data_IF_113596557732
#
_entry.id   IF_113596557732
#
_cell.length_a   1.000
_cell.length_b   1.000
_cell.length_c   1.000
_cell.angle_alpha   90.00
_cell.angle_beta   90.00
_cell.angle_gamma   90.00
#
_symmetry.space_group_name_H-M   'P 1'
#
loop_
_entity.id
_entity.type
_entity.pdbx_description
1 polymer ?
#
# COMPACT_ATOMS: atom_id res chain seq x y z
N UNK A 1 10.31 -4.39 -6.81
CA UNK A 1 9.28 -3.84 -5.48
C UNK A 1 8.50 -4.68 -5.80
N UNK A 2 7.92 -5.03 -3.99
CA UNK A 2 6.29 -5.16 -3.89
C UNK A 2 5.61 -4.93 -2.77
N UNK A 3 4.78 -4.43 -3.56
CA UNK A 3 3.52 -4.01 -2.99
C UNK A 3 2.32 -4.86 -2.89
N UNK A 4 1.66 -4.55 -1.41
CA UNK A 4 0.83 -5.30 -0.94
C UNK A 4 -0.37 -4.01 -0.85
N UNK A 5 -1.58 -4.63 -1.01
CA UNK A 5 -2.55 -3.69 -1.25
C UNK A 5 -3.50 -4.60 -0.49
N UNK A 6 -4.53 -3.62 0.69
CA UNK A 6 -5.71 -3.92 1.15
C UNK A 6 -6.49 -4.59 -0.05
N UNK A 7 -6.97 -6.20 0.58
CA UNK A 7 -7.32 -6.86 -0.55
C UNK A 7 -9.30 -6.30 -1.20
N UNK A 8 -9.63 -5.30 -0.83
CA UNK A 8 -10.90 -4.59 -1.53
C UNK A 8 -10.84 -3.19 -2.39
N UNK A 9 -9.34 -3.05 -2.48
CA UNK A 9 -9.35 -2.09 -3.34
C UNK A 9 -8.56 -2.34 -4.95
N UNK A 10 -9.76 -3.50 -4.88
CA UNK A 10 -9.29 -3.98 -6.25
C UNK A 10 -9.17 -3.34 -7.77
N UNK A 11 -9.58 -2.09 -7.48
CA UNK A 11 -9.36 -0.99 -8.72
C UNK A 11 -7.92 -0.55 -8.62
N UNK A 12 -7.27 -0.30 -7.54
CA UNK A 12 -5.88 0.04 -7.50
C UNK A 12 -4.84 -1.26 -7.63
N UNK A 13 -5.28 -2.20 -7.34
CA UNK A 13 -4.65 -3.49 -7.63
C UNK A 13 -4.76 -4.13 -9.03
N UNK A 14 -6.01 -3.89 -9.93
CA UNK A 14 -5.75 -3.81 -11.39
C UNK A 14 -5.00 -2.64 -11.82
N UNK A 15 -4.90 -1.62 -11.49
CA UNK A 15 -4.15 -0.30 -12.00
C UNK A 15 -2.65 -0.71 -11.90
N UNK A 16 -2.00 -0.58 -10.79
CA UNK A 16 -0.71 -1.19 -10.17
C UNK A 16 -0.24 -2.48 -11.14
N UNK A 17 -1.17 -3.46 -11.16
CA UNK A 17 -0.81 -5.14 -11.88
C UNK A 17 -0.17 -4.42 -13.41
N UNK A 18 -1.33 -3.62 -13.80
CA UNK A 18 -1.38 -3.27 -15.45
C UNK A 18 -0.04 -2.31 -15.94
N UNK A 19 0.62 -1.60 -14.84
CA UNK A 19 1.90 -0.89 -14.79
C UNK A 19 2.63 -1.53 -14.65
N UNK A 20 3.03 -2.91 -14.32
CA UNK A 20 3.76 -3.92 -14.46
C UNK A 20 4.73 -4.07 -13.37
N UNK A 21 3.85 -3.58 -11.82
CA UNK A 21 4.39 -3.71 -10.27
C UNK A 21 3.61 -4.97 -9.94
N UNK A 22 4.91 -5.99 -8.97
CA UNK A 22 4.77 -6.81 -8.43
C UNK A 22 3.70 -6.72 -7.25
N UNK A 23 2.11 -6.98 -7.14
CA UNK A 23 1.02 -6.52 -6.26
C UNK A 23 0.52 -7.97 -5.67
N UNK A 24 0.66 -7.91 -4.28
CA UNK A 24 0.04 -8.79 -3.76
C UNK A 24 -0.89 -8.38 -2.65
N UNK A 25 -1.85 -9.17 -2.05
CA UNK A 25 -3.19 -8.60 -1.53
C UNK A 25 -2.40 -8.70 0.24
N UNK A 26 -3.40 -8.25 1.13
CA UNK A 26 -2.81 -8.23 2.65
C UNK A 26 -3.23 -9.42 2.98
N UNK A 27 -4.07 -10.21 2.34
CA UNK A 27 -4.18 -11.47 2.87
C UNK A 27 -2.92 -12.49 2.80
N UNK A 28 -2.13 -12.24 1.72
CA UNK A 28 -1.50 -13.02 1.09
C UNK A 28 -0.34 -13.17 2.02
N UNK A 29 -0.41 -12.19 2.61
CA UNK A 29 0.95 -12.11 4.15
C UNK A 29 2.20 -11.91 3.78
N UNK A 30 2.55 -11.16 2.59
CA UNK A 30 3.84 -11.29 1.88
C UNK A 30 4.07 -10.10 2.31
N UNK A 31 5.87 -10.28 3.01
CA UNK A 31 6.62 -8.91 3.13
C UNK A 31 6.51 -8.00 2.19
N UNK A 32 6.54 -6.61 2.50
CA UNK A 32 6.48 -6.16 1.16
C UNK A 32 6.85 -4.53 1.29
N UNK A 33 7.84 -4.11 0.30
CA UNK A 33 8.26 -2.90 0.55
C UNK A 33 7.45 -1.46 0.35
N UNK A 34 6.39 -1.36 0.25
CA UNK A 34 5.08 -0.63 0.32
C UNK A 34 3.75 -1.16 0.52
N UNK A 35 3.04 -1.04 1.73
CA UNK A 35 1.57 -1.01 1.91
C UNK A 35 0.82 -0.24 1.59
N UNK A 36 -0.19 -0.24 0.81
CA UNK A 36 -1.23 0.55 0.64
C UNK A 36 -2.85 0.07 1.30
N UNK A 37 -3.14 1.16 1.90
CA UNK A 37 -4.40 0.94 2.65
C UNK A 37 -5.17 1.85 2.87
N UNK A 38 -6.33 1.78 3.45
CA UNK A 38 -8.03 2.82 3.17
C UNK A 38 -8.38 2.96 5.08
N UNK A 39 -7.99 4.00 5.31
CA UNK A 39 -8.21 3.96 6.62
C UNK A 39 -9.33 3.85 7.35
N UNK A 40 -10.16 4.48 6.51
CA UNK A 40 -11.84 4.43 6.86
C UNK A 40 -12.32 2.87 7.41
N UNK A 41 -11.47 2.17 6.88
CA UNK A 41 -12.14 0.82 6.40
C UNK A 41 -11.04 -0.30 7.10
N UNK A 42 -9.79 0.28 7.62
CA UNK A 42 -9.05 -0.46 8.41
C UNK A 42 -7.95 -0.08 9.34
N UNK A 43 -9.18 0.05 10.50
CA UNK A 43 -8.25 1.07 11.77
C UNK A 43 -6.96 0.22 11.99
N UNK A 44 -5.73 1.48 12.74
CA UNK A 44 -4.84 1.32 12.95
C UNK A 44 -4.18 -0.08 13.06
N UNK A 45 -5.02 -0.82 14.33
CA UNK A 45 -5.06 -1.93 14.94
C UNK A 45 -4.39 -3.10 13.96
N UNK A 46 -5.36 -3.24 13.08
CA UNK A 46 -5.63 -3.93 11.87
C UNK A 46 -4.77 -4.08 10.87
N UNK A 47 -3.98 -2.62 10.75
CA UNK A 47 -2.56 -2.42 9.38
C UNK A 47 -1.78 -3.07 10.19
N UNK A 48 -1.45 -2.49 11.87
CA UNK A 48 -0.31 -3.60 12.01
C UNK A 48 0.06 -4.84 12.60
N UNK A 49 -1.09 -5.35 12.37
CA UNK A 49 -1.28 -6.97 12.20
C UNK A 49 -0.92 -7.37 10.46
N UNK A 50 -1.37 -6.91 9.72
CA UNK A 50 -0.78 -6.94 8.33
C UNK A 50 0.77 -6.61 7.93
N UNK A 51 0.74 -5.77 8.26
CA UNK A 51 2.47 -5.24 7.84
C UNK A 51 3.62 -6.12 8.29
N UNK A 52 4.11 -6.78 7.76
CA UNK A 52 5.79 -7.73 7.46
C UNK A 52 6.65 -6.38 6.76
N UNK A 53 7.79 -5.93 7.45
CA UNK A 53 8.26 -4.99 7.54
C UNK A 53 10.14 -5.90 6.89
N UNK A 54 10.56 -5.59 5.73
CA UNK A 54 11.33 -6.34 5.45
C UNK A 54 12.30 -5.66 6.36
N UNK A 55 13.94 -5.80 6.57
CA UNK A 55 15.02 -4.99 7.24
C UNK A 55 15.06 -4.14 6.76
N UNK A 56 14.51 -3.24 6.05
CA UNK A 56 15.01 -1.65 5.64
C UNK A 56 13.83 -1.21 5.70
N UNK A 57 12.30 -1.67 6.53
CA UNK A 57 11.60 -1.05 6.81
C UNK A 57 10.81 -1.32 5.19
N UNK A 58 9.35 -0.74 5.00
CA UNK A 58 8.17 -0.34 4.42
C UNK A 58 7.52 0.72 4.31
N UNK A 59 7.32 1.32 3.28
CA UNK A 59 6.54 2.73 2.89
C UNK A 59 4.78 2.32 3.37
N UNK A 60 4.24 2.57 4.06
CA UNK A 60 2.42 2.86 4.06
C UNK A 60 2.03 3.90 3.64
N UNK A 61 1.29 3.62 2.62
CA UNK A 61 0.22 4.88 1.98
C UNK A 61 -1.36 4.81 2.25
N UNK A 62 -1.61 5.59 3.03
CA UNK A 62 -3.18 5.49 3.01
C UNK A 62 -3.46 6.40 1.68
N UNK A 63 -4.91 5.48 1.12
CA UNK A 63 -4.83 6.11 -0.09
C UNK A 63 -6.57 6.98 -0.22
N UNK A 64 -6.87 7.15 1.07
CA UNK A 64 -7.94 8.11 1.71
C UNK A 64 -7.99 9.28 0.60
N UNK A 65 -9.03 10.03 0.19
CA UNK A 65 -8.94 10.93 -0.85
C UNK A 65 -7.79 11.21 -1.81
N UNK A 66 -6.86 10.00 -1.99
CA UNK A 66 -6.15 10.32 -3.15
C UNK A 66 -6.26 9.63 -4.74
N UNK A 67 -5.96 10.32 -5.63
CA UNK A 67 -6.26 10.04 -6.72
C UNK A 67 -4.92 8.75 -7.04
N UNK A 68 -4.82 8.24 -8.52
CA UNK A 68 -3.93 7.07 -8.65
C UNK A 68 -2.91 8.14 -9.08
N UNK A 69 -2.88 8.69 -9.87
CA UNK A 69 -1.77 9.89 -9.87
C UNK A 69 -0.90 9.88 -8.50
N UNK A 70 -1.46 10.52 -7.38
CA UNK A 70 -0.60 10.48 -6.20
C UNK A 70 -0.16 9.52 -5.61
N UNK A 71 -1.15 8.64 -5.34
CA UNK A 71 -0.66 7.02 -5.26
C UNK A 71 0.51 7.08 -5.85
N UNK A 72 0.70 6.75 -6.96
CA UNK A 72 2.25 6.38 -8.20
C UNK A 72 3.31 7.75 -8.56
N UNK A 73 2.98 8.94 -7.31
CA UNK A 73 4.10 9.64 -7.03
C UNK A 73 4.82 9.50 -5.67
N UNK A 74 3.28 9.18 -4.38
CA UNK A 74 4.19 8.69 -3.84
C UNK A 74 4.89 7.13 -3.39
N UNK A 75 4.42 6.16 -4.35
CA UNK A 75 5.51 4.71 -4.47
C UNK A 75 6.74 5.50 -5.17
N UNK A 76 6.90 6.21 -6.49
CA UNK A 76 7.98 6.64 -7.22
C UNK A 76 8.52 7.30 -5.88
N UNK A 77 8.26 8.37 -5.48
CA UNK A 77 9.62 9.10 -4.20
C UNK A 77 9.87 9.10 -3.49
N UNK A 78 9.13 7.84 -2.76
CA UNK A 78 9.30 7.51 -1.48
C UNK A 78 8.69 8.48 -0.34
N UNK A 79 7.96 9.43 -0.73
CA UNK A 79 7.96 10.83 0.13
C UNK A 79 6.87 10.31 0.97
N UNK A 80 7.23 10.64 2.37
CA UNK A 80 6.34 10.56 3.51
C UNK A 80 5.33 11.17 3.23
N UNK A 81 4.14 10.90 3.31
CA UNK A 81 2.77 11.87 3.62
C UNK A 81 3.02 12.21 4.99
N UNK A 82 2.84 13.36 5.19
CA UNK A 82 2.20 13.75 6.74
C UNK A 82 1.44 12.62 7.04
N UNK A 83 1.09 12.44 8.13
CA UNK A 83 -0.20 11.66 8.96
C UNK A 83 -0.48 12.66 9.77
N UNK A 84 -0.67 13.47 9.76
CA UNK A 84 -1.53 15.24 9.80
C UNK A 84 -1.18 16.45 9.16
#
# INVERSE_FOLDING_TARGET
>A
MIISVQDNLKEIILNLESLGYNVHKFSEGIPSDVYIYKDEELGLSNLTSHVKTPERGALLINVDNKSMKEILYSINNRTYSPLF
#
